data_IF_652615171603
#
_entry.id   IF_652615171603
#
_cell.length_a   1.000
_cell.length_b   1.000
_cell.length_c   1.000
_cell.angle_alpha   90.00
_cell.angle_beta   90.00
_cell.angle_gamma   90.00
#
_symmetry.space_group_name_H-M   'P 1'
#
loop_
_entity.id
_entity.type
_entity.pdbx_description
1 polymer ?
#
# COMPACT_ATOMS: atom_id res chain seq x y z
N UNK A 1 5.13 -11.49 29.66
CA UNK A 1 6.19 -11.14 28.53
C UNK A 1 5.27 -11.68 27.41
N UNK A 2 4.15 -10.88 27.08
CA UNK A 2 3.56 -11.46 25.90
C UNK A 2 4.89 -11.38 24.43
N UNK A 3 5.06 -12.48 24.17
CA UNK A 3 5.92 -12.61 22.61
C UNK A 3 4.43 -12.21 22.03
N UNK A 4 4.46 -10.99 20.84
CA UNK A 4 3.68 -10.91 19.99
C UNK A 4 5.02 -11.38 18.92
N UNK A 5 3.93 -12.05 17.64
CA UNK A 5 5.26 -12.43 17.07
C UNK A 5 4.10 -11.96 15.54
N UNK A 6 5.09 -11.21 14.70
CA UNK A 6 4.59 -10.45 13.23
C UNK A 6 4.51 -11.70 12.53
N UNK A 7 3.71 -12.31 12.30
CA UNK A 7 3.53 -13.05 10.73
C UNK A 7 3.20 -12.16 9.48
N UNK A 8 4.11 -12.52 8.63
CA UNK A 8 4.27 -11.77 6.79
C UNK A 8 3.49 -13.42 6.55
N UNK A 9 2.22 -13.12 6.34
CA UNK A 9 2.02 -14.45 5.81
C UNK A 9 1.80 -14.22 4.38
N UNK A 10 2.71 -14.93 3.85
CA UNK A 10 2.71 -14.55 2.42
C UNK A 10 2.40 -16.18 2.34
N UNK A 11 1.07 -15.98 1.81
CA UNK A 11 -0.26 -17.72 1.67
C UNK A 11 0.27 -17.96 0.11
N UNK A 12 1.66 -18.68 -0.31
CA UNK A 12 0.99 -19.20 -1.09
C UNK A 12 0.38 -20.31 -1.87
N UNK A 13 -0.87 -20.48 -1.85
CA UNK A 13 -2.05 -21.22 -2.18
C UNK A 13 -1.69 -22.01 -3.69
N UNK A 14 -0.97 -23.14 -3.32
CA UNK A 14 -0.54 -23.97 -4.83
C UNK A 14 -2.16 -24.33 -5.28
N UNK A 15 -2.54 -23.85 -6.73
CA UNK A 15 -3.89 -24.00 -7.22
C UNK A 15 -3.05 -24.37 -8.44
N UNK A 16 -3.18 -25.31 -9.70
CA UNK A 16 -2.96 -24.89 -10.86
C UNK A 16 -4.34 -24.47 -11.61
N UNK A 17 -4.01 -24.04 -13.00
CA UNK A 17 -4.69 -23.18 -13.62
C UNK A 17 -4.65 -21.55 -13.95
N UNK A 18 -3.83 -20.79 -12.75
CA UNK A 18 -3.43 -19.61 -12.40
C UNK A 18 -2.14 -19.28 -13.25
N UNK A 19 -1.17 -20.04 -13.87
CA UNK A 19 -0.21 -20.12 -14.69
C UNK A 19 -0.04 -19.54 -15.65
N UNK A 20 -0.93 -19.84 -16.88
CA UNK A 20 -1.27 -19.12 -17.93
C UNK A 20 -1.48 -17.54 -17.97
N UNK A 21 -2.07 -16.79 -17.25
CA UNK A 21 -1.76 -15.67 -17.09
C UNK A 21 -0.78 -14.36 -16.27
N UNK A 22 0.06 -15.75 -15.58
CA UNK A 22 0.96 -15.45 -14.68
C UNK A 22 1.93 -15.45 -15.69
N UNK A 23 2.16 -16.25 -16.79
CA UNK A 23 3.26 -16.56 -17.19
C UNK A 23 3.47 -15.58 -18.87
N UNK A 24 2.21 -14.71 -18.61
CA UNK A 24 2.08 -13.79 -20.04
C UNK A 24 2.48 -12.23 -19.23
N UNK A 25 1.84 -12.13 -17.94
CA UNK A 25 2.18 -10.94 -17.43
C UNK A 25 3.04 -10.47 -16.82
N UNK A 26 4.30 -11.73 -16.58
CA UNK A 26 5.65 -11.47 -15.86
C UNK A 26 6.96 -11.67 -17.02
N UNK A 27 7.29 -11.41 -18.23
CA UNK A 27 7.66 -12.00 -18.88
C UNK A 27 8.55 -10.96 -19.52
N UNK A 28 7.65 -9.20 -19.67
CA UNK A 28 8.22 -8.22 -20.27
C UNK A 28 7.31 -7.47 -21.32
N UNK A 29 5.98 -7.52 -20.64
CA UNK A 29 4.50 -6.81 -21.37
C UNK A 29 3.90 -5.95 -20.86
N UNK A 30 3.29 -6.34 -19.77
CA UNK A 30 2.60 -5.65 -19.14
C UNK A 30 2.52 -4.75 -17.45
N UNK A 31 2.56 -3.93 -17.43
CA UNK A 31 3.06 -3.03 -16.52
C UNK A 31 1.57 -2.50 -16.31
N UNK A 32 0.61 -2.79 -15.12
CA UNK A 32 -0.44 -2.37 -14.71
C UNK A 32 -1.04 -1.19 -14.51
N UNK A 33 0.40 -0.46 -13.89
CA UNK A 33 0.36 1.31 -13.51
C UNK A 33 0.49 2.30 -14.40
N UNK A 34 0.96 1.60 -15.76
CA UNK A 34 1.31 1.92 -16.71
C UNK A 34 -0.18 2.30 -17.24
N UNK A 35 -1.35 1.54 -17.61
CA UNK A 35 -2.03 1.17 -18.17
C UNK A 35 -3.05 2.98 -18.85
N UNK A 36 -3.20 3.10 -19.56
CA UNK A 36 -4.42 4.48 -20.13
C UNK A 36 -5.66 3.91 -20.13
N UNK A 37 -6.12 4.98 -18.87
CA UNK A 37 -7.48 5.09 -19.15
C UNK A 37 -8.35 6.46 -19.86
N UNK A 38 -9.63 5.85 -20.35
CA UNK A 38 -10.03 7.10 -21.18
C UNK A 38 -10.61 8.23 -20.28
N UNK A 39 -9.85 8.72 -19.35
CA UNK A 39 -9.82 9.62 -18.31
C UNK A 39 -8.75 11.04 -18.86
N UNK A 40 -9.53 12.12 -19.63
CA UNK A 40 -8.57 13.06 -19.91
C UNK A 40 -8.09 13.41 -18.83
N UNK A 41 -6.92 13.90 -19.03
CA UNK A 41 -6.48 15.02 -17.31
C UNK A 41 -7.56 16.16 -17.38
N UNK A 42 -8.35 16.98 -17.68
CA UNK A 42 -9.08 17.72 -17.43
C UNK A 42 -10.62 17.10 -17.01
N UNK A 43 -10.76 16.03 -16.67
CA UNK A 43 -11.67 15.22 -16.04
C UNK A 43 -11.08 14.66 -14.33
N UNK A 44 -9.62 14.93 -14.10
CA UNK A 44 -9.14 14.68 -12.67
C UNK A 44 -9.04 16.32 -11.93
N UNK A 45 -9.59 16.05 -10.62
CA UNK A 45 -9.77 17.25 -9.95
C UNK A 45 -8.62 18.17 -9.77
N UNK A 46 -8.49 19.14 -9.89
CA UNK A 46 -7.73 20.21 -9.60
C UNK A 46 -7.03 20.42 -8.56
N UNK A 47 -8.41 20.36 -7.47
CA UNK A 47 -7.64 20.28 -6.14
C UNK A 47 -6.16 18.59 -5.95
N UNK A 48 -6.96 17.65 -6.71
CA UNK A 48 -6.04 16.24 -6.29
C UNK A 48 -4.49 16.58 -6.91
N UNK A 49 -4.56 17.64 -8.28
CA UNK A 49 -3.74 17.83 -9.08
C UNK A 49 -2.30 18.78 -8.28
N UNK A 50 -3.42 19.78 -7.72
CA UNK A 50 -2.02 20.67 -6.91
C UNK A 50 -2.03 19.94 -5.38
N UNK A 51 -2.72 18.86 -5.08
CA UNK A 51 -2.41 18.37 -3.66
C UNK A 51 -1.18 17.57 -3.73
N UNK A 52 -1.32 17.15 -4.71
CA UNK A 52 0.06 16.04 -5.26
C UNK A 52 1.11 16.59 -5.45
N UNK A 53 1.05 17.58 -5.97
CA UNK A 53 2.31 18.14 -6.80
C UNK A 53 2.71 19.09 -5.54
N UNK A 54 2.30 19.72 -4.82
CA UNK A 54 2.56 20.20 -3.26
C UNK A 54 3.47 18.72 -2.34
N UNK A 55 2.44 17.62 -2.18
CA UNK A 55 3.47 17.11 -1.71
C UNK A 55 4.64 16.22 -2.16
N UNK A 56 4.87 15.92 -3.58
CA UNK A 56 6.09 15.94 -4.25
C UNK A 56 7.18 17.10 -3.86
N UNK A 57 6.93 18.28 -3.99
CA UNK A 57 7.17 19.50 -3.86
C UNK A 57 7.77 20.05 -2.23
N UNK A 58 6.70 19.20 -1.53
CA UNK A 58 7.61 19.23 0.21
C UNK A 58 8.39 18.08 0.50
N UNK A 59 8.43 17.58 -0.40
CA UNK A 59 9.52 15.89 -0.04
C UNK A 59 10.85 16.45 0.14
N UNK A 60 11.68 15.78 1.12
CA UNK A 60 13.14 16.42 1.02
C UNK A 60 13.84 15.18 0.22
N UNK A 61 13.43 14.23 -0.02
CA UNK A 61 13.86 12.74 -1.11
C UNK A 61 13.53 13.60 -2.72
N UNK A 62 12.55 14.54 -2.99
CA UNK A 62 12.17 14.97 -3.99
C UNK A 62 13.47 15.93 -4.16
N UNK A 63 14.07 15.88 -5.62
CA UNK A 63 15.51 16.57 -6.41
C UNK A 63 14.66 17.50 -6.81
N UNK A 64 15.56 18.58 -6.53
CA UNK A 64 15.33 20.57 -6.59
C UNK A 64 14.58 20.49 -8.21
N UNK A 65 15.51 20.19 -9.30
CA UNK A 65 14.60 20.04 -10.79
C UNK A 65 12.93 19.52 -10.59
N UNK A 66 12.74 18.60 -9.76
CA UNK A 66 11.23 17.98 -10.38
C UNK A 66 10.62 19.13 -8.81
N UNK A 67 10.73 19.80 -7.89
CA UNK A 67 9.83 20.93 -7.58
C UNK A 67 9.94 21.61 -8.31
N UNK A 68 10.62 22.22 -9.00
CA UNK A 68 10.62 23.32 -10.24
C UNK A 68 9.67 22.59 -11.25
N UNK A 69 9.54 21.55 -11.83
CA UNK A 69 8.26 21.42 -12.67
C UNK A 69 7.15 22.14 -12.39
N UNK A 70 6.32 22.07 -13.43
CA UNK A 70 4.53 22.81 -13.42
C UNK A 70 3.95 21.06 -12.61
N UNK A 71 2.81 21.73 -12.09
CA UNK A 71 1.52 20.61 -11.64
C UNK A 71 1.82 19.24 -12.63
N UNK A 72 1.65 19.70 -14.11
CA UNK A 72 1.57 19.03 -15.00
C UNK A 72 2.71 18.06 -15.42
N UNK A 73 4.15 18.70 -15.66
CA UNK A 73 5.17 18.03 -15.29
C UNK A 73 5.66 17.01 -14.33
N UNK A 74 5.09 17.06 -13.36
CA UNK A 74 5.33 16.59 -12.33
C UNK A 74 4.07 15.14 -12.02
N UNK A 75 2.94 15.18 -12.90
CA UNK A 75 2.17 14.24 -13.15
C UNK A 75 2.85 12.84 -14.08
N UNK A 76 3.25 13.86 -15.17
CA UNK A 76 4.15 13.23 -16.67
C UNK A 76 5.77 12.29 -15.99
N UNK A 77 6.13 12.87 -14.98
CA UNK A 77 7.31 12.93 -14.78
C UNK A 77 7.01 11.04 -13.56
N UNK A 78 5.80 11.58 -12.95
CA UNK A 78 5.62 10.13 -11.82
C UNK A 78 4.59 9.31 -12.81
N UNK A 79 4.60 9.48 -14.24
CA UNK A 79 3.46 8.25 -15.01
C UNK A 79 1.94 8.20 -14.56
N UNK A 80 1.80 9.21 -13.89
CA UNK A 80 0.16 9.49 -13.25
C UNK A 80 -0.41 10.16 -14.74
N UNK A 81 0.09 10.75 -15.41
CA UNK A 81 -0.81 11.08 -16.87
C UNK A 81 0.69 10.58 -18.32
N UNK A 82 -0.32 10.15 -19.33
CA UNK A 82 0.86 10.10 -20.61
C UNK A 82 -0.59 10.44 -21.62
N UNK A 83 -0.27 11.38 -22.80
CA UNK A 83 -0.43 11.52 -23.61
C UNK A 83 -1.88 12.22 -23.38
N UNK A 84 -1.55 13.05 -22.16
CA UNK A 84 -3.29 13.66 -21.66
C UNK A 84 -4.23 13.25 -21.21
N UNK A 85 -4.18 11.54 -21.09
CA UNK A 85 -4.62 10.93 -20.42
C UNK A 85 -4.49 10.31 -19.44
N UNK A 86 -5.11 9.84 -18.40
CA UNK A 86 -4.97 9.01 -16.68
C UNK A 86 -4.30 7.64 -17.09
N UNK A 87 -3.26 7.12 -16.16
CA UNK A 87 -3.05 5.95 -16.17
C UNK A 87 -4.01 5.44 -15.08
N UNK A 88 -3.75 4.22 -14.86
CA UNK A 88 -4.15 3.16 -13.55
C UNK A 88 -3.76 4.18 -12.60
N UNK A 89 -2.32 3.79 -11.98
CA UNK A 89 -1.39 4.45 -10.88
C UNK A 89 -1.98 6.34 -11.05
N UNK A 90 -2.43 7.00 -12.36
CA UNK A 90 -2.74 8.02 -12.24
C UNK A 90 -4.31 8.38 -11.53
N UNK A 91 -5.19 7.26 -11.45
CA UNK A 91 -6.41 7.14 -11.55
C UNK A 91 -6.41 6.44 -9.70
N UNK A 92 -5.74 5.74 -9.61
CA UNK A 92 -5.35 5.50 -7.95
C UNK A 92 -5.02 6.72 -7.16
N UNK A 93 -4.38 7.55 -7.53
CA UNK A 93 -3.52 8.68 -6.55
C UNK A 93 -4.73 10.03 -7.15
N UNK A 94 -5.08 10.28 -7.96
CA UNK A 94 -5.91 11.47 -8.32
C UNK A 94 -7.11 11.07 -9.01
N UNK A 95 -7.78 10.27 -9.50
CA UNK A 95 -9.42 9.44 -9.16
C UNK A 95 -9.91 10.19 -8.24
N UNK A 96 -11.50 10.29 -8.59
CA UNK A 96 -12.43 10.68 -7.99
C UNK A 96 -12.75 9.33 -7.67
N UNK A 97 -14.32 8.94 -6.41
CA UNK A 97 -14.71 7.85 -6.14
C UNK A 97 -14.94 6.71 -7.19
N UNK A 98 -15.47 7.56 -8.37
CA UNK A 98 -16.19 7.16 -9.33
C UNK A 98 -15.16 7.01 -10.12
N UNK A 99 -14.07 7.31 -10.26
CA UNK A 99 -12.95 6.93 -11.56
C UNK A 99 -11.79 5.68 -10.99
N UNK A 100 -12.22 6.20 -8.98
CA UNK A 100 -11.21 4.86 -8.50
C UNK A 100 -12.22 3.73 -8.58
N UNK A 101 -13.08 3.42 -8.76
CA UNK A 101 -14.11 2.50 -8.30
C UNK A 101 -14.22 1.70 -9.60
N UNK A 102 -14.08 1.97 -10.82
CA UNK A 102 -13.57 1.65 -12.06
C UNK A 102 -12.01 0.68 -12.22
N UNK A 103 -11.30 0.64 -11.42
CA UNK A 103 -10.09 0.14 -11.60
C UNK A 103 -10.28 -1.33 -11.19
N UNK A 104 -10.00 -2.28 -12.55
CA UNK A 104 -10.59 -3.85 -12.16
C UNK A 104 -10.04 -4.39 -10.83
N UNK A 105 -9.08 -3.91 -10.05
CA UNK A 105 -8.94 -4.82 -9.06
C UNK A 105 -8.06 -3.62 -7.66
N UNK A 106 -8.98 -2.77 -7.80
CA UNK A 106 -8.93 -1.55 -6.93
C UNK A 106 -8.09 -2.01 -5.60
N UNK A 107 -7.95 -1.04 -4.36
CA UNK A 107 -7.06 -1.16 -3.36
C UNK A 107 -8.20 -0.85 -2.62
N UNK A 108 -8.31 -2.64 -1.32
CA UNK A 108 -9.74 -2.76 -0.64
C UNK A 108 -8.54 -3.32 0.86
N UNK A 109 -9.36 -2.82 1.68
CA UNK A 109 -8.40 -3.49 2.90
C UNK A 109 -9.14 -3.95 3.87
N UNK A 110 -9.44 -5.22 4.32
CA UNK A 110 -10.50 -5.48 5.32
C UNK A 110 -9.87 -5.58 6.97
N UNK A 111 -10.05 -5.11 7.49
CA UNK A 111 -9.23 -5.07 9.38
C UNK A 111 -10.49 -6.06 9.67
N UNK A 112 -9.69 -7.35 10.40
CA UNK A 112 -10.47 -8.36 11.31
C UNK A 112 -10.23 -8.66 12.77
N UNK A 113 -10.73 -8.61 13.58
CA UNK A 113 -10.58 -8.68 14.75
C UNK A 113 -10.93 -9.97 15.67
N UNK A 114 -10.32 -11.10 15.84
CA UNK A 114 -10.40 -12.14 16.76
C UNK A 114 -10.39 -12.45 17.95
N UNK A 115 -11.10 -12.88 18.20
CA UNK A 115 -10.87 -13.70 20.08
C UNK A 115 -9.66 -14.70 20.28
N UNK A 116 -9.69 -15.30 21.91
CA UNK A 116 -9.36 -16.21 22.23
C UNK A 116 -9.44 -17.64 21.65
N UNK A 117 -11.10 -17.20 21.09
CA UNK A 117 -11.47 -19.27 20.76
C UNK A 117 -11.21 -18.75 18.95
N UNK A 118 -10.42 -18.06 17.95
CA UNK A 118 -10.35 -17.59 16.60
C UNK A 118 -11.68 -17.05 16.05
N UNK A 119 -12.63 -16.91 17.28
CA UNK A 119 -13.98 -15.75 16.79
C UNK A 119 -13.79 -14.50 16.37
N UNK A 120 -14.14 -14.31 14.84
CA UNK A 120 -14.45 -12.52 14.16
C UNK A 120 -15.19 -11.80 15.09
N UNK A 121 -14.79 -11.10 16.13
CA UNK A 121 -15.50 -10.24 17.03
C UNK A 121 -15.39 -8.94 16.68
N UNK A 122 -14.40 -8.00 15.47
CA UNK A 122 -14.66 -7.32 14.57
C UNK A 122 -14.53 -7.46 13.56
N UNK A 123 -15.06 -6.21 12.63
CA UNK A 123 -14.47 -5.99 11.32
C UNK A 123 -14.98 -4.73 10.75
N UNK A 124 -14.02 -4.42 10.15
CA UNK A 124 -13.91 -2.86 9.18
C UNK A 124 -13.51 -3.34 7.96
N UNK A 125 -14.20 -2.53 6.89
CA UNK A 125 -13.48 -2.31 5.42
C UNK A 125 -13.41 -0.84 4.86
N UNK A 126 -11.95 -1.09 4.21
CA UNK A 126 -12.22 0.08 2.93
C UNK A 126 -12.00 -0.82 1.60
N UNK A 127 -13.23 0.11 1.34
CA UNK A 127 -13.58 -0.43 0.24
C UNK A 127 -14.55 0.20 -1.01
N UNK A 128 -14.75 1.50 -0.19
CA UNK A 128 -15.58 2.78 -0.87
C UNK A 128 -15.07 3.43 -1.96
N UNK A 129 -13.47 3.44 -2.08
CA UNK A 129 -12.41 4.14 -2.55
C UNK A 129 -12.71 5.50 -3.01
N UNK A 130 -12.94 5.90 -1.65
CA UNK A 130 -13.01 7.63 -0.96
C UNK A 130 -11.64 8.04 -1.07
N UNK A 131 -10.36 7.12 -1.03
CA UNK A 131 -9.01 7.63 -0.34
C UNK A 131 -7.75 6.96 -1.55
N UNK A 132 -6.95 7.84 -1.75
CA UNK A 132 -5.83 7.33 -2.04
C UNK A 132 -4.92 7.00 -1.30
N UNK A 133 -3.87 6.14 -2.10
CA UNK A 133 -2.93 5.65 -0.89
C UNK A 133 -2.26 5.83 0.21
N UNK A 134 -1.95 7.19 0.27
CA UNK A 134 -1.52 8.04 1.04
C UNK A 134 -2.42 7.93 2.36
N UNK A 135 -3.58 8.61 1.90
CA UNK A 135 -5.03 8.73 2.79
C UNK A 135 -5.46 7.47 3.50
N UNK A 136 -5.20 6.07 2.64
CA UNK A 136 -5.35 4.98 3.07
C UNK A 136 -5.28 4.81 4.15
N UNK A 137 -4.03 4.22 3.97
CA UNK A 137 -2.33 4.45 5.24
C UNK A 137 -2.67 4.84 6.41
N UNK A 138 -2.93 6.40 6.38
CA UNK A 138 -3.37 7.38 7.48
C UNK A 138 -4.45 6.75 7.97
N UNK A 139 -5.87 6.58 7.31
CA UNK A 139 -7.11 6.41 7.79
C UNK A 139 -7.14 4.99 8.57
N UNK A 140 -6.28 4.09 8.20
CA UNK A 140 -6.32 2.13 8.38
C UNK A 140 -5.65 2.61 9.88
N UNK A 141 -4.50 3.09 9.99
CA UNK A 141 -3.69 3.73 11.36
C UNK A 141 -4.46 3.98 12.24
N UNK A 142 -5.63 5.26 11.79
CA UNK A 142 -6.11 5.52 12.94
C UNK A 142 -7.03 4.99 13.08
N UNK A 143 -8.00 4.35 12.37
CA UNK A 143 -9.55 3.63 12.79
C UNK A 143 -9.44 1.96 13.50
N UNK A 144 -8.06 1.34 12.70
CA UNK A 144 -7.63 0.57 13.45
C UNK A 144 -7.67 0.37 14.72
N UNK A 145 -8.12 -0.06 15.75
CA UNK A 145 -8.12 0.69 16.81
C UNK A 145 -6.91 -0.48 17.66
N UNK A 146 -7.16 -1.76 17.46
CA UNK A 146 -6.42 -2.78 18.19
C UNK A 146 -4.62 -2.70 17.65
N UNK A 147 -4.20 -2.32 16.54
CA UNK A 147 -3.54 -1.50 16.50
C UNK A 147 -2.66 -0.62 16.69
N UNK A 148 -3.58 0.38 17.72
CA UNK A 148 -3.50 2.16 18.60
C UNK A 148 -3.60 1.49 20.11
N UNK A 149 -3.76 0.39 20.34
CA UNK A 149 -3.75 -0.33 21.78
C UNK A 149 -2.42 -0.36 22.25
N UNK A 150 -2.56 0.22 23.90
CA UNK A 150 -1.80 0.00 24.36
C UNK A 150 -1.99 -0.11 26.10
N UNK A 151 -0.61 -1.13 26.76
CA UNK A 151 -1.02 -1.08 28.08
C UNK A 151 -0.63 0.41 28.79
N UNK A 152 -1.47 0.35 29.44
CA UNK A 152 -1.29 1.54 31.15
C UNK A 152 -0.02 0.86 32.24
N UNK A 153 1.26 0.96 31.93
CA UNK A 153 1.60 0.59 33.73
C UNK A 153 2.10 2.03 34.24
N UNK A 154 1.69 1.55 35.87
CA UNK A 154 2.14 2.67 36.79
C UNK A 154 3.70 2.70 36.96
N UNK A 155 4.30 3.87 36.66
CA UNK A 155 5.53 4.16 36.61
C UNK A 155 5.52 5.60 38.04
N UNK A 156 5.53 4.90 38.97
CA UNK A 156 6.00 6.43 40.06
C UNK A 156 4.12 6.83 39.85
N UNK A 157 4.53 8.19 39.49
CA UNK A 157 3.61 9.20 39.49
C UNK A 157 2.87 9.40 38.23
N UNK A 158 3.47 8.69 37.21
CA UNK A 158 3.25 8.30 35.84
C UNK A 158 2.90 7.43 35.30
N UNK A 159 1.79 7.68 34.05
CA UNK A 159 1.21 6.42 33.89
C UNK A 159 2.22 6.29 32.41
N UNK A 160 2.44 5.43 31.99
CA UNK A 160 3.35 5.31 31.00
C UNK A 160 2.45 4.18 29.78
N UNK A 161 2.05 4.58 28.35
CA UNK A 161 0.97 3.70 27.57
C UNK A 161 2.12 3.09 26.75
N UNK A 162 2.30 2.00 26.53
CA UNK A 162 3.04 0.66 25.89
C UNK A 162 2.53 0.80 24.85
N UNK A 163 2.57 1.03 23.62
CA UNK A 163 1.50 0.14 22.41
C UNK A 163 1.91 -1.46 22.27
N UNK A 164 1.12 -1.89 21.96
CA UNK A 164 1.01 -3.43 21.39
C UNK A 164 2.05 -3.69 20.39
N UNK A 165 2.40 -2.64 19.10
CA UNK A 165 2.54 -2.43 18.15
C UNK A 165 3.13 -1.20 17.92
N UNK A 166 4.72 -0.91 17.55
CA UNK A 166 5.18 0.08 17.19
C UNK A 166 4.30 0.78 15.80
N UNK A 167 4.36 1.99 16.12
CA UNK A 167 3.33 3.04 14.80
C UNK A 167 4.11 2.49 13.23
N UNK A 168 5.38 2.67 13.76
CA UNK A 168 6.28 2.71 12.53
C UNK A 168 6.65 1.35 11.52
N UNK A 169 6.56 0.28 12.72
CA UNK A 169 6.31 -1.07 12.16
C UNK A 169 4.92 -1.07 11.49
N UNK A 170 3.55 -1.01 12.02
CA UNK A 170 2.82 -1.00 11.62
C UNK A 170 2.72 -0.23 10.33
N UNK A 171 2.80 1.18 9.95
CA UNK A 171 2.96 1.75 8.82
C UNK A 171 3.82 1.00 7.69
N UNK A 172 5.22 0.60 8.10
CA UNK A 172 5.97 -0.46 7.17
C UNK A 172 4.95 -1.44 6.35
N UNK A 173 4.63 -1.89 7.64
CA UNK A 173 3.82 -3.11 6.86
C UNK A 173 2.56 -3.28 6.01
N UNK A 174 1.59 -2.37 6.35
CA UNK A 174 0.68 -1.68 5.95
C UNK A 174 1.06 -1.26 4.06
N UNK A 175 2.56 -0.39 4.15
CA UNK A 175 2.99 0.40 3.13
C UNK A 175 3.21 -0.83 2.25
N UNK A 176 4.13 -2.00 2.57
CA UNK A 176 4.74 -3.02 1.98
C UNK A 176 3.50 -4.09 1.36
N UNK A 177 2.62 -3.80 1.98
CA UNK A 177 1.08 -4.77 1.47
C UNK A 177 0.67 -4.10 0.24
N UNK A 178 0.69 -2.98 0.59
CA UNK A 178 0.30 -2.21 -0.86
C UNK A 178 0.96 -1.97 -2.15
N UNK A 179 2.17 -2.01 -1.59
CA UNK A 179 3.04 -1.41 -3.15
C UNK A 179 3.63 -2.98 -3.31
N UNK A 180 3.37 -4.52 -3.05
CA UNK A 180 3.32 -5.38 -3.44
C UNK A 180 2.19 -6.12 -3.54
N UNK A 181 0.68 -5.39 -3.38
CA UNK A 181 -0.21 -5.81 -4.01
C UNK A 181 -0.15 -6.14 -5.32
N UNK A 182 -0.81 -7.58 -5.68
CA UNK A 182 -0.89 -7.79 -7.04
C UNK A 182 -2.18 -6.95 -7.63
N UNK A 183 -1.54 -5.99 -8.30
CA UNK A 183 -3.49 -5.29 -8.79
C UNK A 183 -3.91 -5.72 -10.65
N UNK A 184 -3.34 -7.58 -10.73
CA UNK A 184 -3.70 -8.00 -11.86
C UNK A 184 -4.59 -9.23 -11.91
N UNK A 185 -4.71 -9.19 -10.57
CA UNK A 185 -5.94 -10.24 -9.65
C UNK A 185 -6.50 -9.46 -8.82
N UNK A 186 -7.92 -10.51 -8.81
CA UNK A 186 -8.65 -9.91 -7.43
C UNK A 186 -8.22 -10.39 -6.09
N UNK A 187 -8.58 -9.90 -5.32
CA UNK A 187 -8.40 -9.82 -3.66
C UNK A 187 -8.32 -8.67 -3.22
N UNK A 188 -7.90 -8.86 -1.50
CA UNK A 188 -8.32 -7.58 -0.21
C UNK A 188 -6.97 -7.87 0.22
N UNK A 189 -6.27 -6.59 0.66
CA UNK A 189 -4.90 -6.93 2.14
C UNK A 189 -6.11 -7.02 3.18
N UNK A 190 -5.66 -8.24 3.96
CA UNK A 190 -6.69 -8.41 4.94
C UNK A 190 -5.52 -8.24 6.27
N UNK A 191 -6.02 -7.40 6.92
CA UNK A 191 -5.56 -6.90 8.64
C UNK A 191 -5.84 -7.81 9.64
N UNK A 192 -5.35 -9.18 10.39
CA UNK A 192 -6.03 -9.69 10.98
C UNK A 192 -5.18 -9.52 12.20
N UNK A 193 -5.71 -9.53 13.28
CA UNK A 193 -5.18 -9.01 14.99
C UNK A 193 -6.59 -10.73 15.42
N UNK A 194 -5.26 -10.93 15.78
CA UNK A 194 -5.66 -11.88 17.07
C UNK A 194 -5.15 -11.95 18.36
N UNK A 195 -5.32 -12.49 19.20
CA UNK A 195 -4.63 -12.38 20.68
C UNK A 195 -3.64 -12.63 20.80
N UNK A 196 -2.59 -13.27 19.85
CA UNK A 196 -1.34 -13.41 20.10
C UNK A 196 -0.44 -13.09 18.62
N UNK A 197 -0.94 -12.68 17.84
CA UNK A 197 -0.37 -12.61 16.25
C UNK A 197 -0.96 -11.28 15.51
N UNK A 198 -0.21 -10.71 14.96
CA UNK A 198 -0.74 -9.81 13.64
C UNK A 198 -0.38 -10.20 12.56
N UNK A 199 -1.43 -10.79 11.36
CA UNK A 199 -0.85 -11.06 9.99
C UNK A 199 -1.20 -9.39 9.20
N UNK A 200 -0.61 -9.53 8.23
CA UNK A 200 -1.11 -8.98 7.14
C UNK A 200 -0.51 -9.29 5.81
N UNK A 201 -1.88 -9.88 4.83
CA UNK A 201 -1.73 -10.72 3.81
C UNK A 201 -2.60 -9.39 2.74
N UNK A 202 -1.52 -9.63 1.33
CA UNK A 202 -1.95 -9.19 0.17
C UNK A 202 -2.17 -10.38 -1.23
N UNK A 203 -2.71 -10.29 -1.56
CA UNK A 203 -2.80 -11.00 -3.01
C UNK A 203 -2.02 -11.07 -3.98
N UNK A 204 -1.63 -12.56 -4.39
CA UNK A 204 -0.86 -12.57 -5.54
C UNK A 204 0.69 -13.11 -5.31
N UNK A 205 1.05 -13.94 -3.62
CA UNK A 205 1.99 -14.13 -3.29
C UNK A 205 2.82 -13.45 -3.84
N UNK A 206 4.51 -14.22 -3.80
CA UNK A 206 5.89 -13.82 -4.18
C UNK A 206 5.60 -13.37 -5.83
N UNK A 207 6.47 -12.55 -6.11
CA UNK A 207 6.76 -12.37 -7.83
C UNK A 207 7.50 -13.66 -8.67
N UNK A 208 7.28 -14.30 -9.49
CA UNK A 208 7.80 -15.61 -9.89
C UNK A 208 9.52 -15.07 -10.32
N UNK A 209 10.14 -16.03 -9.79
CA UNK A 209 11.76 -16.06 -9.47
C UNK A 209 12.21 -15.76 -7.93
N UNK A 210 10.87 -14.91 -7.24
CA UNK A 210 11.07 -14.68 -5.71
C UNK A 210 10.30 -15.91 -4.66
N UNK A 211 11.49 -16.07 -3.77
CA UNK A 211 11.27 -17.36 -2.60
C UNK A 211 11.43 -16.58 -1.53
N UNK A 212 11.17 -17.14 -0.05
CA UNK A 212 11.49 -16.42 0.75
C UNK A 212 13.22 -15.78 0.98
N UNK A 213 13.81 -16.85 0.14
CA UNK A 213 15.63 -17.06 0.32
C UNK A 213 16.46 -15.95 -0.48
N UNK A 214 15.27 -15.44 -1.22
CA UNK A 214 15.89 -13.93 -2.52
C UNK A 214 15.20 -13.02 -2.27
N UNK A 215 13.73 -12.90 -1.18
CA UNK A 215 12.91 -12.09 -1.33
C UNK A 215 13.85 -10.17 -0.99
N UNK A 216 15.19 -10.70 -0.09
CA UNK A 216 16.05 -9.53 0.23
C UNK A 216 16.86 -9.43 -0.85
N UNK A 217 16.79 -9.96 -1.94
CA UNK A 217 17.96 -9.58 -3.20
C UNK A 217 17.55 -9.91 -4.62
N UNK A 218 15.93 -10.22 -4.40
CA UNK A 218 15.69 -9.41 -6.14
C UNK A 218 15.30 -8.16 -6.36
N UNK A 219 15.47 -8.02 -7.61
CA UNK A 219 15.31 -6.04 -7.91
C UNK A 219 14.04 -5.72 -8.50
N UNK A 220 13.25 -6.78 -9.01
CA UNK A 220 12.10 -7.08 -9.80
C UNK A 220 10.71 -6.81 -8.66
N UNK A 221 10.65 -5.61 -9.06
CA UNK A 221 9.51 -4.88 -8.41
C UNK A 221 8.14 -4.86 -9.24
N UNK A 222 6.91 -5.41 -8.50
CA UNK A 222 5.69 -5.64 -9.37
C UNK A 222 5.44 -4.19 -9.38
N UNK A 223 4.96 -3.30 -8.95
CA UNK A 223 4.80 -2.04 -8.93
C UNK A 223 5.82 -0.92 -8.78
N UNK A 224 6.83 -0.49 -9.86
CA UNK A 224 7.61 -0.20 -9.31
C UNK A 224 7.39 1.70 -9.52
N UNK A 225 6.64 2.02 -10.57
CA UNK A 225 6.32 3.31 -10.13
C UNK A 225 5.06 3.81 -8.57
N UNK A 226 4.53 2.87 -8.08
CA UNK A 226 4.13 3.30 -7.17
C UNK A 226 5.14 3.34 -5.58
N UNK A 227 5.78 2.08 -6.08
CA UNK A 227 6.96 2.23 -4.93
C UNK A 227 8.07 3.74 -4.76
N UNK A 228 8.09 4.12 -6.03
CA UNK A 228 9.28 5.11 -6.45
C UNK A 228 7.78 6.26 -5.86
N UNK A 229 7.24 6.88 -5.81
CA UNK A 229 5.89 7.71 -5.52
C UNK A 229 5.77 7.67 -3.52
N UNK A 230 5.68 6.28 -3.12
CA UNK A 230 5.42 6.22 -1.80
C UNK A 230 6.88 6.07 -1.07
N UNK A 231 8.30 5.79 -1.88
CA UNK A 231 9.38 6.45 -1.26
C UNK A 231 9.49 7.80 -1.60
N UNK A 232 9.36 8.64 -2.65
CA UNK A 232 9.68 9.82 -2.64
C UNK A 232 8.60 10.84 -1.17
N UNK A 233 7.81 10.26 -0.97
CA UNK A 233 6.85 10.70 -0.48
C UNK A 233 7.02 10.74 1.36
N UNK A 234 8.11 10.27 1.29
CA UNK A 234 8.22 9.65 2.86
C UNK A 234 7.45 8.31 3.42
N UNK A 235 6.80 7.94 2.93
CA UNK A 235 5.95 6.62 3.27
C UNK A 235 6.73 5.12 3.22
N UNK A 236 7.74 4.98 2.63
CA UNK A 236 8.39 3.99 2.20
C UNK A 236 9.85 4.24 2.69
N UNK A 237 10.48 3.49 3.58
CA UNK A 237 12.22 3.70 3.69
C UNK A 237 12.49 2.90 2.05
N UNK A 238 13.70 3.20 1.41
CA UNK A 238 14.45 2.61 0.34
C UNK A 238 14.90 0.72 1.02
N UNK A 239 14.50 0.04 0.18
CA UNK A 239 14.61 -1.52 0.52
C UNK A 239 16.53 -1.44 0.80
N UNK A 240 16.18 -1.59 2.12
CA UNK A 240 17.99 -1.80 2.87
C UNK A 240 18.25 -1.13 4.30
N UNK A 241 17.72 0.23 4.88
CA UNK A 241 17.61 0.62 5.72
C UNK A 241 17.16 0.09 7.16
N UNK A 242 16.06 -0.42 6.75
CA UNK A 242 15.20 -1.61 7.71
C UNK A 242 15.66 -2.20 8.54
N UNK A 243 16.66 -2.37 9.36
CA UNK A 243 17.14 -3.20 10.19
C UNK A 243 18.48 -2.30 10.83
N UNK A 244 18.37 -1.09 11.45
CA UNK A 244 18.75 -0.59 13.14
C UNK A 244 18.03 -0.39 14.37
#
# INVERSE_FOLDING_TARGET
MGKYTFELGISARQRGDEEFNKVASEKDAFQWELQLRNIPINQISSENIVWFAKEIRSSDRVKPHVKEMSDIEILEHYNLISANLATNLGVLWLGTIAQRSRLTYPINVQYIVYDENENKVRKEDWQDFALNPKQLIIDVEKEAVELTYYDEFPQGLFRNKIRHYDERVIRELLINALAHKSYTISGDIFIRVYTNRLEITNPGGLPLGVSKENILHTTNRRNPHLIRILHDLRLMEGEGTGYN
#
